data_IF_776622376287
#
_entry.id   IF_776622376287
#
_cell.length_a   1.000
_cell.length_b   1.000
_cell.length_c   1.000
_cell.angle_alpha   90.00
_cell.angle_beta   90.00
_cell.angle_gamma   90.00
#
_symmetry.space_group_name_H-M   'P 1'
#
loop_
_entity.id
_entity.type
_entity.pdbx_description
1 polymer ?
#
# COMPACT_ATOMS: atom_id res chain seq x y z
N UNK A 1 -2.01 10.70 -4.82
CA UNK A 1 -2.59 11.93 -4.57
C UNK A 1 -1.25 12.74 -4.78
N UNK A 2 -0.46 12.30 -4.03
CA UNK A 2 0.36 13.79 -3.38
C UNK A 2 2.35 12.69 -2.98
N UNK A 3 3.24 13.58 -3.32
CA UNK A 3 4.65 12.50 -2.43
C UNK A 3 4.97 13.95 -1.94
N UNK A 4 5.41 13.76 -0.27
CA UNK A 4 5.34 14.55 0.06
C UNK A 4 6.93 14.25 1.72
N UNK A 5 7.52 15.71 2.13
CA UNK A 5 8.49 14.88 2.91
C UNK A 5 9.95 15.31 2.55
N UNK A 6 10.98 15.30 2.84
CA UNK A 6 12.23 15.67 2.36
C UNK A 6 13.62 14.77 2.92
N UNK A 7 14.56 14.60 2.02
CA UNK A 7 15.73 13.94 2.40
C UNK A 7 15.10 12.01 2.63
N UNK A 8 15.41 11.32 3.87
CA UNK A 8 15.19 9.54 3.55
C UNK A 8 13.83 10.23 4.30
N UNK A 9 13.14 10.80 4.82
CA UNK A 9 11.46 10.72 4.88
C UNK A 9 10.62 11.23 4.09
N UNK A 10 10.07 10.29 3.19
CA UNK A 10 8.98 10.54 2.10
C UNK A 10 7.77 9.91 2.56
N UNK A 11 6.48 10.39 2.19
CA UNK A 11 5.15 10.29 2.46
C UNK A 11 4.71 9.72 0.91
N UNK A 12 4.43 8.78 0.74
CA UNK A 12 3.54 8.59 -0.94
C UNK A 12 1.96 8.46 -0.40
N UNK A 13 1.13 9.31 -0.46
CA UNK A 13 -0.26 9.94 -0.61
C UNK A 13 -1.31 9.50 -1.28
N UNK A 14 -1.91 7.96 -0.83
CA UNK A 14 -3.29 7.70 -2.03
C UNK A 14 -4.69 8.46 -1.67
N UNK A 15 -4.78 7.95 -2.92
CA UNK A 15 -6.64 8.65 -3.02
C UNK A 15 -7.21 7.74 -2.01
N UNK A 16 -8.18 8.44 -1.32
CA UNK A 16 -9.47 7.67 -0.75
C UNK A 16 -10.21 6.50 -1.84
N UNK A 17 -10.21 5.85 -1.83
CA UNK A 17 -10.99 4.77 -2.74
C UNK A 17 -12.04 4.01 -2.64
N UNK A 18 -12.74 3.98 -0.76
CA UNK A 18 -13.39 3.49 -0.50
C UNK A 18 -15.32 3.81 -1.36
N UNK A 19 -14.88 5.40 -2.05
CA UNK A 19 -16.38 5.65 -3.18
C UNK A 19 -15.84 5.46 -4.38
N UNK A 20 -14.88 4.55 -4.27
CA UNK A 20 -14.85 3.91 -6.60
C UNK A 20 -14.47 2.71 -6.66
N UNK A 21 -14.74 1.99 -5.31
CA UNK A 21 -15.19 0.30 -5.33
C UNK A 21 -16.32 -0.01 -5.55
N UNK A 22 -16.52 -0.83 -6.94
CA UNK A 22 -17.38 -1.49 -7.44
C UNK A 22 -18.61 -2.03 -6.74
N UNK A 23 -19.59 -2.12 -6.88
CA UNK A 23 -20.34 -2.41 -5.69
C UNK A 23 -20.24 -4.00 -5.37
N UNK A 24 -19.81 -4.49 -6.88
CA UNK A 24 -20.23 -6.08 -6.52
C UNK A 24 -18.79 -7.07 -5.05
N UNK A 25 -18.41 -5.53 -5.18
CA UNK A 25 -17.18 -6.30 -4.04
C UNK A 25 -17.52 -5.40 -2.53
N UNK A 26 -18.68 -5.00 -2.59
CA UNK A 26 -19.22 -4.06 -1.11
C UNK A 26 -19.57 -5.67 0.43
N UNK A 27 -19.86 -6.98 -0.28
CA UNK A 27 -19.85 -8.06 0.37
C UNK A 27 -18.26 -8.29 1.43
N UNK A 28 -17.41 -8.40 0.22
CA UNK A 28 -15.90 -8.61 0.37
C UNK A 28 -15.09 -7.25 1.38
N UNK A 29 -15.31 -6.05 0.99
CA UNK A 29 -15.43 -4.38 1.26
C UNK A 29 -15.83 -4.51 2.84
N UNK A 30 -17.82 -4.83 3.13
CA UNK A 30 -17.59 -5.23 4.25
C UNK A 30 -17.38 -6.20 4.71
N UNK A 31 -17.24 -7.56 4.61
CA UNK A 31 -16.01 -8.15 6.48
C UNK A 31 -14.86 -7.69 6.04
N UNK A 32 -14.47 -6.93 5.01
CA UNK A 32 -12.64 -6.52 5.65
C UNK A 32 -13.18 -4.50 6.13
N UNK A 33 -14.70 -4.28 6.61
CA UNK A 33 -14.58 -2.83 6.83
C UNK A 33 -13.95 -2.86 8.49
N UNK A 34 -13.77 -3.40 9.12
CA UNK A 34 -13.10 -2.84 10.58
C UNK A 34 -11.38 -3.00 10.01
N UNK A 35 -11.38 -3.68 9.16
CA UNK A 35 -9.58 -3.82 8.76
C UNK A 35 -9.22 -3.18 7.13
N UNK A 36 -10.69 -2.63 6.46
CA UNK A 36 -10.37 -1.66 5.26
C UNK A 36 -10.62 -0.28 5.92
N UNK A 37 -11.01 0.08 6.89
CA UNK A 37 -10.46 1.52 8.29
C UNK A 37 -8.95 1.44 7.77
N UNK A 38 -7.79 0.31 6.92
CA UNK A 38 -6.44 0.59 6.99
C UNK A 38 -7.11 0.97 5.34
N UNK A 39 -6.43 2.06 4.92
CA UNK A 39 -6.46 2.47 3.06
C UNK A 39 -6.02 1.48 2.38
N UNK A 40 -5.79 2.35 1.59
CA UNK A 40 -5.41 1.20 0.28
C UNK A 40 -3.69 1.14 0.08
N UNK A 41 -2.99 2.14 0.91
CA UNK A 41 -1.99 2.01 1.42
C UNK A 41 -1.83 1.02 2.53
N UNK A 42 -2.40 0.58 3.47
CA UNK A 42 -2.23 -1.39 4.07
C UNK A 42 -2.47 -2.10 3.47
N UNK A 43 -3.20 -2.37 2.23
CA UNK A 43 -3.02 -3.36 1.52
C UNK A 43 -1.65 -3.28 0.45
N UNK A 44 -1.44 -2.28 -0.08
CA UNK A 44 -0.21 -2.06 -0.77
C UNK A 44 1.10 -2.54 0.34
N UNK A 45 1.11 -1.92 1.11
CA UNK A 45 2.44 -2.11 2.03
C UNK A 45 2.08 -3.71 2.94
N UNK A 46 1.49 -4.38 2.46
CA UNK A 46 0.95 -5.76 3.37
C UNK A 46 1.66 -6.31 1.96
N UNK A 47 1.13 -6.33 0.51
CA UNK A 47 1.49 -7.08 -0.39
C UNK A 47 2.79 -6.73 -0.97
N UNK A 48 3.41 -5.46 -0.71
CA UNK A 48 4.61 -5.16 -0.80
C UNK A 48 5.88 -5.81 -0.01
N UNK A 49 5.46 -6.14 1.18
CA UNK A 49 5.80 -6.40 2.06
C UNK A 49 6.18 -8.38 1.67
N UNK A 50 4.65 -9.25 1.73
CA UNK A 50 4.73 -10.18 1.07
C UNK A 50 5.40 -11.11 -0.13
N UNK A 51 5.11 -9.72 -1.02
CA UNK A 51 5.15 -10.20 -2.61
C UNK A 51 6.73 -9.50 -2.82
N UNK A 52 7.28 -8.83 -2.78
CA UNK A 52 8.39 -8.00 -2.93
C UNK A 52 9.69 -7.89 -1.60
N UNK A 53 9.34 -8.60 -0.51
CA UNK A 53 10.28 -8.46 0.77
C UNK A 53 10.50 -6.47 1.40
N UNK A 54 9.44 -5.96 0.30
CA UNK A 54 9.50 -4.56 1.04
C UNK A 54 9.12 -4.08 2.52
N UNK A 55 9.50 -3.57 3.47
CA UNK A 55 8.83 -3.27 4.66
C UNK A 55 8.62 -1.80 4.38
N UNK A 56 7.52 -1.25 4.53
CA UNK A 56 7.37 0.76 4.49
C UNK A 56 6.38 0.67 5.94
N UNK A 57 6.74 2.25 6.30
CA UNK A 57 5.99 2.60 7.32
C UNK A 57 4.55 3.10 6.99
N UNK A 58 3.65 2.88 8.32
CA UNK A 58 2.54 3.64 8.25
C UNK A 58 2.20 4.81 9.53
N UNK A 59 0.88 5.51 9.84
CA UNK A 59 0.58 6.68 10.77
C UNK A 59 -1.17 6.65 10.64
N UNK A 60 -0.88 6.06 12.52
CA UNK A 60 -2.19 6.14 12.58
C UNK A 60 -3.31 7.51 12.50
N UNK A 61 -3.21 8.30 12.06
CA UNK A 61 -3.50 9.78 12.42
C UNK A 61 -3.32 9.86 10.50
N UNK A 62 -3.63 9.57 9.59
CA UNK A 62 -3.48 9.90 8.07
C UNK A 62 -2.80 8.12 7.45
N UNK A 63 -4.08 7.54 7.46
CA UNK A 63 -3.72 5.98 7.13
C UNK A 63 -3.30 5.89 5.66
N UNK A 64 -3.98 6.98 4.80
CA UNK A 64 -3.62 6.82 3.33
C UNK A 64 -2.48 7.13 2.65
N UNK A 65 -1.19 7.33 3.50
CA UNK A 65 -0.16 7.56 3.28
C UNK A 65 0.86 6.28 3.64
N UNK A 66 1.99 6.04 2.79
CA UNK A 66 2.91 5.11 2.91
C UNK A 66 4.06 6.09 3.54
N UNK A 67 5.05 5.62 4.38
CA UNK A 67 5.91 6.78 4.69
C UNK A 67 7.13 5.73 4.49
N UNK A 68 7.91 6.31 3.60
CA UNK A 68 9.37 5.74 3.32
C UNK A 68 9.99 6.47 4.51
N UNK A 69 10.94 5.99 5.33
CA UNK A 69 12.08 6.09 6.02
C UNK A 69 13.10 4.99 6.24
N UNK A 70 14.02 5.45 5.07
CA UNK A 70 15.44 3.91 4.43
C UNK A 70 16.39 4.46 5.71
N UNK A 71 17.42 3.90 6.04
CA UNK A 71 18.06 3.97 6.91
C UNK A 71 19.47 4.92 6.05
N UNK A 72 20.61 6.05 6.82
CA UNK A 72 21.16 6.72 6.29
C UNK A 72 22.40 5.68 4.87
N UNK A 73 22.39 4.77 5.21
CA UNK A 73 23.36 4.09 4.26
C UNK A 73 21.93 3.27 2.78
N UNK A 74 20.75 3.88 2.73
CA UNK A 74 20.42 3.43 1.52
C UNK A 74 21.11 4.23 0.14
N UNK A 75 21.30 2.75 -0.86
CA UNK A 75 22.06 3.14 -2.16
C UNK A 75 20.85 3.33 -3.41
N UNK A 76 20.92 3.91 -4.26
CA UNK A 76 20.38 3.93 -5.48
C UNK A 76 19.78 2.74 -5.89
N UNK A 77 20.19 1.55 -5.70
CA UNK A 77 19.64 0.24 -5.97
C UNK A 77 18.58 -0.23 -5.07
N UNK A 78 18.67 0.39 -3.81
CA UNK A 78 17.38 -0.01 -3.10
C UNK A 78 16.48 0.63 -3.31
N UNK A 79 16.27 2.09 -3.43
CA UNK A 79 15.29 3.10 -4.07
C UNK A 79 14.69 2.15 -5.48
N UNK A 80 15.45 1.91 -6.67
CA UNK A 80 15.30 1.32 -7.62
C UNK A 80 14.35 0.02 -7.53
N UNK A 81 14.92 -0.39 -6.58
CA UNK A 81 14.57 -1.63 -6.24
C UNK A 81 12.73 -1.56 -5.62
N UNK A 82 12.62 -0.86 -4.85
CA UNK A 82 11.32 0.02 -4.21
C UNK A 82 10.54 0.06 -5.47
N UNK A 83 10.69 1.52 -6.14
CA UNK A 83 10.03 1.60 -7.58
C UNK A 83 9.63 0.69 -8.21
N UNK A 84 10.66 -0.48 -8.85
CA UNK A 84 10.08 -1.38 -9.23
C UNK A 84 8.68 -2.06 -8.37
N UNK A 85 9.30 -2.41 -7.48
CA UNK A 85 8.15 -3.59 -6.74
C UNK A 85 6.81 -2.39 -6.97
N UNK A 86 7.07 -1.08 -6.42
CA UNK A 86 5.90 -0.57 -6.47
C UNK A 86 5.11 -0.52 -7.41
N UNK A 87 5.71 -0.45 -8.67
CA UNK A 87 5.30 -0.21 -9.87
C UNK A 87 4.76 -1.18 -10.40
N UNK A 88 5.32 -2.48 -10.38
CA UNK A 88 4.87 -3.89 -10.33
C UNK A 88 3.50 -4.30 -9.79
N UNK A 89 3.36 -4.03 -8.80
CA UNK A 89 2.30 -3.98 -7.82
C UNK A 89 0.86 -3.27 -8.30
N UNK A 90 1.57 -1.70 -7.88
CA UNK A 90 0.34 -1.02 -8.74
C UNK A 90 -0.32 -1.45 -10.22
N UNK A 91 0.35 -1.93 -11.02
CA UNK A 91 0.21 -2.33 -12.29
C UNK A 91 -0.82 -3.50 -12.17
N UNK A 92 -0.87 -4.27 -11.52
CA UNK A 92 -1.58 -5.09 -11.21
C UNK A 92 -3.16 -4.74 -11.03
N UNK A 93 -3.38 -3.68 -11.01
CA UNK A 93 -5.22 -2.73 -10.69
C UNK A 93 -5.30 -3.07 -9.15
N UNK A 94 -6.30 -2.01 -9.02
CA UNK A 94 -7.06 -2.26 -7.62
C UNK A 94 -8.01 -3.65 -7.32
N UNK A 95 -8.06 -3.93 -7.98
CA UNK A 95 -9.11 -5.39 -8.26
C UNK A 95 -8.48 -6.03 -7.79
N UNK A 96 -7.16 -6.93 -8.31
CA UNK A 96 -6.73 -7.62 -7.95
C UNK A 96 -5.67 -7.66 -6.41
N UNK A 97 -5.42 -6.11 -6.58
CA UNK A 97 -5.00 -5.86 -5.35
C UNK A 97 -5.75 -6.69 -4.06
N UNK A 98 -6.60 -5.92 -4.29
CA UNK A 98 -7.97 -5.94 -2.96
C UNK A 98 -7.99 -7.65 -3.35
N UNK A 99 -8.30 -8.49 -4.18
CA UNK A 99 -8.33 -9.91 -4.56
C UNK A 99 -6.99 -11.05 -3.73
N UNK A 100 -6.18 -10.47 -3.81
CA UNK A 100 -4.75 -11.24 -3.54
C UNK A 100 -4.39 -10.56 -2.17
N UNK A 101 -4.92 -9.60 -1.66
CA UNK A 101 -4.94 -8.82 -0.03
C UNK A 101 -5.90 -10.30 0.89
N UNK A 102 -7.27 -10.08 0.02
CA UNK A 102 -8.05 -11.18 0.82
C UNK A 102 -7.67 -12.56 0.88
N UNK A 103 -6.90 -13.15 -0.07
CA UNK A 103 -6.03 -14.53 -0.45
C UNK A 103 -5.07 -14.83 0.47
N UNK A 104 -4.50 -14.08 1.04
CA UNK A 104 -3.74 -13.77 1.65
C UNK A 104 -4.18 -13.88 3.43
N UNK A 105 -5.20 -13.39 3.76
CA UNK A 105 -5.53 -13.73 5.20
C UNK A 105 -6.35 -14.68 5.36
N UNK A 106 -6.78 -15.89 4.43
CA UNK A 106 -7.42 -16.90 4.66
C UNK A 106 -6.30 -18.57 5.12
N UNK A 107 -5.09 -17.74 4.85
CA UNK A 107 -3.88 -18.95 4.75
C UNK A 107 -3.51 -18.78 6.18
#
# INVERSE_FOLDING_TARGET
KDVRGKGLMVGLEFHDFSQTLPMVLRPVVSVLDEKLKGSLSGFVGALLLRDYDVLVAFTEYNRNVIRLEPPLICQREHVDRFVAALDSLLSRGIVSIVKDFVKSQVR
#
